data_IF_266752280901
#
_entry.id   IF_266752280901
#
_cell.length_a   1.000
_cell.length_b   1.000
_cell.length_c   1.000
_cell.angle_alpha   90.00
_cell.angle_beta   90.00
_cell.angle_gamma   90.00
#
_symmetry.space_group_name_H-M   'P 1'
#
loop_
_entity.id
_entity.type
_entity.pdbx_description
1 polymer ?
#
# COMPACT_ATOMS: atom_id res chain seq x y z
N UNK A 1 1.26 -21.28 17.19
CA UNK A 1 0.06 -20.46 17.49
C UNK A 1 -0.15 -19.00 16.73
N UNK A 2 -1.00 -18.72 16.20
CA UNK A 2 -1.34 -17.68 15.58
C UNK A 2 -1.32 -16.55 16.30
N UNK A 3 -0.42 -15.76 17.17
CA UNK A 3 -0.68 -14.26 18.20
C UNK A 3 -1.83 -13.48 17.67
N UNK A 4 -1.58 -13.20 16.13
CA UNK A 4 -2.50 -11.46 15.66
C UNK A 4 -3.90 -12.27 16.07
N UNK A 5 -4.42 -13.22 15.52
CA UNK A 5 -5.88 -13.76 15.92
C UNK A 5 -6.60 -13.25 17.11
N UNK A 6 -5.45 -13.09 18.56
CA UNK A 6 -6.07 -13.16 19.48
C UNK A 6 -5.67 -11.42 19.75
N UNK A 7 -5.38 -10.60 18.92
CA UNK A 7 -5.20 -8.92 19.16
C UNK A 7 -6.80 -8.54 18.80
N UNK A 8 -7.32 -8.15 19.98
CA UNK A 8 -8.62 -7.34 19.86
C UNK A 8 -8.46 -6.27 20.41
N UNK A 9 -9.28 -5.07 20.47
CA UNK A 9 -9.40 -4.18 21.63
C UNK A 9 -10.29 -4.27 22.98
N UNK A 10 -10.15 -3.74 23.68
CA UNK A 10 -10.64 -3.95 24.89
C UNK A 10 -12.05 -3.05 24.55
N UNK A 11 -13.11 -3.62 25.25
CA UNK A 11 -14.43 -3.11 24.73
C UNK A 11 -15.55 -3.08 25.78
N UNK A 12 -15.47 -2.06 26.77
CA UNK A 12 -16.55 -1.61 28.02
C UNK A 12 -17.25 -0.57 28.21
N UNK A 13 -17.71 -0.36 29.12
CA UNK A 13 -18.59 1.44 29.06
C UNK A 13 -17.83 2.21 29.30
N UNK A 14 -15.88 2.17 30.09
CA UNK A 14 -15.07 3.64 29.80
C UNK A 14 -14.71 2.99 28.73
N UNK A 15 -14.13 2.38 27.93
CA UNK A 15 -13.48 2.11 26.61
C UNK A 15 -14.32 1.41 25.18
N UNK A 16 -15.69 2.55 24.79
CA UNK A 16 -16.05 2.18 23.60
C UNK A 16 -15.70 2.47 22.83
N UNK A 17 -15.83 1.33 21.83
CA UNK A 17 -15.08 1.50 20.16
C UNK A 17 -16.27 1.96 18.99
N UNK A 18 -15.34 2.66 18.43
CA UNK A 18 -16.43 3.42 17.00
C UNK A 18 -15.91 2.95 16.26
N UNK A 19 -16.05 1.36 15.68
CA UNK A 19 -15.62 1.16 14.17
C UNK A 19 -16.57 1.34 13.35
N UNK A 20 -15.97 1.88 11.74
CA UNK A 20 -16.81 2.46 11.06
C UNK A 20 -17.82 1.62 10.53
N UNK A 21 -18.88 1.89 10.03
CA UNK A 21 -19.57 0.92 9.73
C UNK A 21 -19.77 0.61 8.23
N UNK A 22 -19.88 2.57 7.60
CA UNK A 22 -20.66 2.43 6.61
C UNK A 22 -19.33 3.15 5.89
N UNK A 23 -19.09 2.35 4.52
CA UNK A 23 -17.19 2.97 4.25
C UNK A 23 -18.03 3.16 2.48
N UNK A 24 -17.63 3.94 2.47
CA UNK A 24 -18.05 4.91 0.65
C UNK A 24 -17.25 4.67 0.13
N UNK A 25 -15.52 3.89 0.15
CA UNK A 25 -14.00 4.25 -0.32
C UNK A 25 -13.73 2.90 -0.36
N UNK A 26 -13.44 1.77 -0.98
CA UNK A 26 -12.74 0.83 -0.66
C UNK A 26 -10.92 0.49 -1.73
N UNK A 27 -10.41 0.72 -1.06
CA UNK A 27 -8.70 0.43 -1.71
C UNK A 27 -8.31 -1.18 -1.91
N UNK A 28 -7.87 -1.62 -2.69
CA UNK A 28 -7.61 -3.01 -2.72
C UNK A 28 -5.69 -2.55 -3.06
N UNK A 29 -4.40 -2.41 -1.83
CA UNK A 29 -3.06 -2.81 -2.40
C UNK A 29 -3.05 -3.69 -1.85
N UNK A 30 -1.92 -4.02 -3.23
CA UNK A 30 -1.27 -4.82 -3.69
C UNK A 30 0.52 -4.21 -2.61
N UNK A 31 1.36 -5.02 -2.11
CA UNK A 31 2.19 -4.50 -1.70
C UNK A 31 3.07 -5.51 -1.89
N UNK A 32 4.45 -4.99 -2.57
CA UNK A 32 5.03 -5.86 -3.37
C UNK A 32 6.79 -5.21 -2.99
N UNK A 33 7.97 -6.19 -3.02
CA UNK A 33 8.94 -5.68 -3.80
C UNK A 33 8.84 -6.08 -5.16
N UNK A 34 9.73 -4.80 -5.76
CA UNK A 34 9.94 -4.57 -7.26
C UNK A 34 11.16 -4.19 -7.87
N UNK A 35 10.47 -4.18 -8.90
CA UNK A 35 12.16 -3.49 -9.64
C UNK A 35 12.24 -2.11 -10.59
N UNK A 36 13.02 -1.20 -9.99
CA UNK A 36 12.94 -0.34 -11.48
C UNK A 36 14.03 -0.53 -12.25
N UNK A 37 13.62 -0.30 -13.54
CA UNK A 37 14.69 -0.14 -14.35
C UNK A 37 15.45 1.25 -14.60
N UNK A 38 16.56 0.76 -15.22
CA UNK A 38 17.62 2.04 -15.14
C UNK A 38 17.66 2.61 -16.64
N UNK A 39 17.22 3.85 -17.03
CA UNK A 39 17.21 4.30 -18.28
C UNK A 39 18.47 4.55 -18.98
N UNK A 40 19.56 4.28 -17.99
CA UNK A 40 21.22 4.51 -18.73
C UNK A 40 21.88 3.49 -18.48
N UNK A 41 21.22 2.58 -18.13
CA UNK A 41 22.82 1.11 -17.59
C UNK A 41 22.05 -0.23 -18.40
N UNK A 42 20.47 -0.28 -18.47
CA UNK A 42 20.03 -1.28 -18.31
C UNK A 42 20.31 -2.16 -17.27
N UNK A 43 20.22 -1.56 -16.24
CA UNK A 43 20.49 -2.12 -14.49
C UNK A 43 19.07 -2.05 -14.52
N UNK A 44 19.23 -3.07 -13.37
CA UNK A 44 17.61 -3.39 -12.79
C UNK A 44 18.07 -3.17 -11.49
N UNK A 45 17.33 -2.23 -10.41
CA UNK A 45 17.46 -1.44 -9.21
C UNK A 45 16.00 -2.20 -8.59
N UNK A 46 16.84 -2.94 -6.70
CA UNK A 46 15.40 -3.03 -6.24
C UNK A 46 14.98 -1.64 -5.88
N UNK A 47 13.72 -1.83 -5.41
CA UNK A 47 12.46 -1.55 -5.20
C UNK A 47 11.54 -2.17 -4.16
N UNK A 48 10.55 -1.47 -3.96
CA UNK A 48 8.92 -1.67 -3.58
C UNK A 48 8.11 -1.04 -3.91
N UNK A 49 6.64 -1.11 -3.81
CA UNK A 49 5.45 -0.63 -4.02
C UNK A 49 4.50 -1.14 -3.21
N UNK A 50 3.25 0.20 -3.70
CA UNK A 50 1.94 -0.07 -3.20
C UNK A 50 1.30 0.07 -4.46
N UNK A 51 0.19 -1.14 -5.05
CA UNK A 51 -0.76 -0.87 -6.37
C UNK A 51 0.87 -0.65 -7.79
N UNK A 52 1.83 -1.25 -7.42
CA UNK A 52 2.55 -1.61 -8.69
C UNK A 52 3.26 0.66 -8.56
N UNK A 53 2.98 1.48 -7.84
CA UNK A 53 3.69 2.29 -7.59
C UNK A 53 5.06 2.72 -6.49
N UNK A 54 6.03 2.75 -6.79
CA UNK A 54 7.24 3.22 -6.35
C UNK A 54 7.50 4.45 -5.88
N UNK A 55 7.03 4.83 -4.53
CA UNK A 55 7.57 6.26 -4.39
C UNK A 55 8.47 6.82 -4.33
N UNK A 56 8.59 8.13 -4.66
CA UNK A 56 10.04 9.03 -5.20
C UNK A 56 9.46 9.99 -3.62
N UNK A 57 10.40 10.34 -2.88
CA UNK A 57 11.07 11.92 -2.23
C UNK A 57 10.59 13.11 -3.82
N UNK A 58 9.60 13.93 -2.73
CA UNK A 58 9.78 15.15 -4.07
C UNK A 58 10.81 15.49 -3.27
N UNK A 59 11.48 16.50 -4.27
CA UNK A 59 12.22 17.85 -3.77
C UNK A 59 11.99 18.91 -2.60
N UNK A 60 10.58 18.94 -2.64
CA UNK A 60 10.10 19.73 -1.53
C UNK A 60 8.60 18.78 -0.99
N UNK A 61 8.75 18.91 0.92
CA UNK A 61 7.96 18.34 1.54
C UNK A 61 6.58 18.44 0.83
N UNK A 62 5.44 17.57 0.50
CA UNK A 62 4.63 17.06 0.52
C UNK A 62 3.45 18.09 1.18
N UNK A 63 3.15 18.48 2.28
CA UNK A 63 2.88 19.12 3.01
C UNK A 63 2.66 20.96 2.53
N UNK A 64 4.15 21.18 2.77
CA UNK A 64 4.94 22.10 2.08
C UNK A 64 3.98 22.82 0.46
N UNK A 65 4.27 21.54 -0.35
CA UNK A 65 3.52 21.68 -1.45
C UNK A 65 1.86 21.98 -1.50
N UNK A 66 1.37 21.13 -1.08
CA UNK A 66 0.12 21.26 -0.30
C UNK A 66 -0.96 22.62 -0.18
N UNK A 67 0.07 22.93 1.11
CA UNK A 67 -0.29 24.36 1.76
C UNK A 67 -0.09 25.50 0.53
N UNK A 68 1.34 25.99 0.14
CA UNK A 68 1.51 27.05 -0.98
C UNK A 68 0.88 26.04 -2.20
N UNK A 69 0.19 25.40 -2.66
CA UNK A 69 -0.57 25.54 -3.37
C UNK A 69 0.51 25.18 -4.91
N UNK A 70 1.55 24.61 -4.26
CA UNK A 70 2.81 24.50 -5.30
C UNK A 70 2.00 23.29 -6.27
N UNK A 71 2.40 23.32 -7.25
CA UNK A 71 2.30 22.08 -8.62
C UNK A 71 3.36 21.45 -9.51
N UNK A 72 3.14 19.73 -9.29
CA UNK A 72 4.68 19.25 -9.88
C UNK A 72 5.45 18.56 -9.59
N UNK A 73 4.77 18.68 -7.66
CA UNK A 73 5.66 17.89 -6.83
C UNK A 73 5.22 16.19 -6.70
N UNK A 74 3.88 16.26 -6.54
CA UNK A 74 2.93 15.42 -6.32
C UNK A 74 1.38 15.40 -7.31
N UNK A 75 1.14 13.94 -7.61
CA UNK A 75 -0.70 13.41 -7.81
C UNK A 75 -1.15 13.33 -6.88
N UNK A 76 -2.94 13.40 -7.22
CA UNK A 76 -3.64 13.24 -6.87
C UNK A 76 -4.26 11.68 -6.81
N UNK A 77 -3.57 10.95 -8.21
CA UNK A 77 -4.37 9.71 -8.61
C UNK A 77 -3.52 8.43 -8.29
N UNK A 78 -3.17 8.51 -6.73
CA UNK A 78 -2.84 7.04 -6.66
C UNK A 78 -4.14 5.85 -6.97
N UNK A 79 -4.09 5.05 -7.15
CA UNK A 79 -5.05 3.60 -7.81
C UNK A 79 -5.65 3.05 -6.38
N UNK A 80 -6.77 2.79 -6.56
CA UNK A 80 -7.89 2.32 -5.88
C UNK A 80 -7.17 0.88 -5.58
N UNK A 81 -7.05 0.62 -6.73
CA UNK A 81 -6.83 -1.21 -7.14
C UNK A 81 -5.39 -1.11 -7.70
N UNK A 82 -4.51 -2.70 -7.67
CA UNK A 82 -3.58 -2.94 -8.71
C UNK A 82 -4.39 -2.23 -9.95
N UNK A 83 -3.20 -2.28 -10.76
CA UNK A 83 -3.52 -1.70 -12.46
C UNK A 83 -3.41 -3.12 -12.96
N UNK A 84 -3.36 -4.36 -12.68
CA UNK A 84 -3.59 -5.65 -13.06
C UNK A 84 -4.22 -6.66 -11.66
N UNK A 85 -4.80 -7.08 -12.00
CA UNK A 85 -5.16 -8.50 -11.11
C UNK A 85 -4.70 -9.99 -11.27
N UNK A 86 -4.31 -10.81 -10.64
CA UNK A 86 -3.48 -12.07 -10.92
C UNK A 86 -3.34 -12.69 -9.95
N UNK A 87 -3.12 -13.98 -9.80
CA UNK A 87 -2.57 -14.59 -8.96
C UNK A 87 -1.22 -14.41 -7.47
N UNK A 88 -1.77 -13.02 -6.87
CA UNK A 88 -0.60 -12.70 -6.16
C UNK A 88 -0.28 -13.50 -5.29
N UNK A 89 -0.30 -14.33 -4.62
CA UNK A 89 0.14 -15.62 -3.43
C UNK A 89 0.58 -16.74 -4.41
N UNK A 90 0.24 -16.59 -5.69
CA UNK A 90 0.87 -18.26 -6.34
C UNK A 90 2.02 -18.39 -6.85
N UNK A 91 2.69 -18.84 -8.27
CA UNK A 91 3.57 -18.86 -8.89
C UNK A 91 3.86 -17.51 -9.14
N UNK A 92 5.62 -16.86 -9.01
CA UNK A 92 5.81 -16.10 -9.42
C UNK A 92 4.99 -15.56 -10.64
N UNK A 93 4.59 -14.65 -11.56
CA UNK A 93 4.33 -14.08 -12.58
C UNK A 93 5.50 -13.51 -12.95
N UNK A 94 5.04 -13.76 -14.80
CA UNK A 94 6.24 -13.50 -15.55
C UNK A 94 6.79 -11.78 -15.29
N UNK A 95 7.96 -11.64 -15.63
CA UNK A 95 9.00 -10.84 -15.59
C UNK A 95 8.27 -9.27 -15.79
N UNK A 96 7.42 -9.02 -16.38
CA UNK A 96 6.44 -8.01 -16.14
C UNK A 96 5.91 -7.14 -14.87
N UNK A 97 6.05 -8.15 -14.43
CA UNK A 97 4.66 -7.84 -12.93
C UNK A 97 5.82 -7.45 -12.21
N UNK A 98 7.10 -7.46 -12.38
CA UNK A 98 8.45 -7.18 -11.35
C UNK A 98 8.73 -5.77 -11.26
N UNK A 99 8.16 -4.99 -12.25
CA UNK A 99 8.68 -4.02 -12.83
C UNK A 99 7.42 -3.06 -12.08
N UNK A 100 7.84 -1.45 -11.20
CA UNK A 100 7.02 -1.10 -10.58
C UNK A 100 7.40 0.74 -11.77
N UNK A 101 6.21 1.32 -11.72
CA UNK A 101 6.29 3.23 -11.83
C UNK A 101 6.91 3.75 -11.02
N UNK A 102 7.69 4.56 -11.14
CA UNK A 102 8.19 5.97 -10.06
C UNK A 102 7.39 6.61 -9.71
N UNK A 103 6.80 7.42 -8.58
CA UNK A 103 6.38 8.69 -8.64
C UNK A 103 5.62 9.17 -7.06
N UNK A 104 5.06 10.19 -7.05
CA UNK A 104 5.00 11.01 -5.78
C UNK A 104 3.13 10.85 -6.12
N UNK A 105 2.48 9.93 -5.88
CA UNK A 105 0.76 10.08 -5.54
C UNK A 105 0.38 9.92 -4.71
N UNK A 106 -0.12 10.48 -4.10
CA UNK A 106 -1.21 10.68 -2.84
C UNK A 106 -2.94 10.06 -3.50
N UNK A 107 -3.58 9.75 -2.59
CA UNK A 107 -4.56 9.55 -1.78
C UNK A 107 -5.52 10.61 -0.30
N UNK A 108 -6.43 11.32 -0.59
CA UNK A 108 -7.57 11.80 -0.23
C UNK A 108 -8.30 10.54 0.80
N UNK A 109 -8.28 10.34 2.01
CA UNK A 109 -9.06 9.40 2.45
C UNK A 109 -10.53 9.13 3.31
N UNK A 110 -11.18 8.66 3.47
CA UNK A 110 -12.12 8.21 4.19
C UNK A 110 -12.66 6.60 3.66
N UNK A 111 -12.01 5.29 4.33
CA UNK A 111 -11.24 4.10 2.97
C UNK A 111 -11.64 2.94 4.38
N UNK A 112 -11.88 1.75 3.97
CA UNK A 112 -11.61 0.72 3.87
C UNK A 112 -10.16 0.30 3.00
N UNK A 113 -9.75 -0.73 3.91
CA UNK A 113 -8.08 -0.74 2.89
C UNK A 113 -7.90 -2.07 3.19
N UNK A 114 -7.86 -2.75 2.01
CA UNK A 114 -7.22 -4.49 1.87
C UNK A 114 -5.39 -4.28 1.41
N UNK A 115 -4.60 -4.79 2.37
CA UNK A 115 -3.48 -5.06 2.32
C UNK A 115 -3.15 -6.29 1.40
N UNK A 116 -2.59 -6.72 0.32
CA UNK A 116 -2.39 -7.71 0.00
C UNK A 116 -1.30 -8.29 -0.09
N UNK A 117 -0.60 -8.67 0.64
CA UNK A 117 1.00 -9.33 0.12
C UNK A 117 0.86 -9.73 -1.42
N UNK A 118 2.03 -9.95 -2.12
CA UNK A 118 2.49 -10.91 -3.24
C UNK A 118 3.68 -11.87 -3.27
N UNK A 119 3.85 -12.67 -4.30
CA UNK A 119 4.78 -13.51 -4.06
C UNK A 119 5.79 -12.65 -5.44
N UNK A 120 5.76 -11.85 -5.79
CA UNK A 120 6.79 -11.20 -7.31
C UNK A 120 8.03 -11.20 -6.33
N UNK A 121 8.98 -11.53 -7.25
CA UNK A 121 10.35 -11.81 -7.53
C UNK A 121 10.68 -12.76 -6.08
N UNK A 122 9.90 -13.64 -5.92
CA UNK A 122 9.83 -14.96 -5.39
C UNK A 122 10.53 -14.77 -3.37
N UNK A 123 9.50 -13.38 -3.82
CA UNK A 123 9.78 -13.12 -2.46
C UNK A 123 8.71 -12.31 -1.15
N UNK A 124 7.87 -13.29 -1.03
CA UNK A 124 6.41 -13.36 -0.30
C UNK A 124 7.12 -13.23 1.11
N UNK A 125 6.64 -12.15 2.09
CA UNK A 125 7.19 -11.80 3.17
C UNK A 125 6.33 -11.05 3.98
N UNK A 126 6.07 -11.19 5.55
CA UNK A 126 5.05 -9.74 6.21
C UNK A 126 5.85 -8.39 6.14
N UNK A 127 4.60 -7.45 5.79
CA UNK A 127 5.00 -6.26 5.79
C UNK A 127 4.31 -5.71 6.92
N UNK A 128 4.69 -4.98 7.68
CA UNK A 128 4.29 -4.41 9.10
C UNK A 128 3.45 -2.89 8.35
N UNK A 129 2.47 -2.56 7.89
CA UNK A 129 1.97 -1.69 7.26
C UNK A 129 1.48 -0.52 8.84
N UNK A 130 1.92 0.88 8.43
CA UNK A 130 1.91 2.05 9.46
C UNK A 130 1.23 2.92 8.62
N UNK A 131 0.39 3.42 9.22
CA UNK A 131 -0.35 4.57 8.66
C UNK A 131 -0.01 6.30 9.53
N UNK A 132 0.54 7.35 9.28
CA UNK A 132 0.76 8.44 10.13
C UNK A 132 -0.67 9.32 10.20
N UNK A 133 -0.47 9.69 11.76
CA UNK A 133 -2.29 10.68 12.11
C UNK A 133 -3.40 10.14 12.37
N UNK A 134 -3.13 8.42 11.87
CA UNK A 134 -4.56 7.92 12.44
C UNK A 134 -3.98 6.39 13.05
N UNK A 135 -4.95 6.14 14.12
CA UNK A 135 -5.05 4.48 14.66
C UNK A 135 -6.53 3.97 13.41
N UNK A 136 -6.07 2.70 13.28
CA UNK A 136 -7.10 1.86 12.49
C UNK A 136 -7.45 0.51 13.10
N UNK A 137 -8.86 0.46 13.00
CA UNK A 137 -8.87 -1.75 13.05
C UNK A 137 -9.02 -2.34 12.11
N UNK A 138 -8.36 -3.32 12.64
CA UNK A 138 -7.85 -4.58 11.50
C UNK A 138 -9.17 -5.42 11.78
N UNK A 139 -9.94 -5.39 10.93
CA UNK A 139 -11.58 -6.03 10.84
C UNK A 139 -11.10 -7.25 10.17
N UNK A 140 -10.03 -7.67 9.52
CA UNK A 140 -9.99 -9.52 9.02
C UNK A 140 -8.43 -9.45 8.93
N UNK A 141 -7.95 -10.61 9.06
CA UNK A 141 -7.14 -11.66 8.53
C UNK A 141 -7.09 -12.66 7.74
N UNK A 142 -6.15 -13.07 6.69
CA UNK A 142 -5.64 -13.84 6.18
C UNK A 142 -4.90 -14.23 5.29
N UNK A 143 -4.58 -15.73 4.82
CA UNK A 143 -3.99 -15.72 3.97
C UNK A 143 -4.33 -16.41 2.42
N UNK A 144 -3.27 -15.93 1.50
CA UNK A 144 -4.01 -16.29 0.08
C UNK A 144 -4.49 -15.18 -0.17
N UNK A 145 -5.17 -15.30 -1.29
CA UNK A 145 -5.80 -14.30 -1.94
C UNK A 145 -7.21 -14.87 -3.19
#
# INVERSE_FOLDING_TARGET
>A
MNFTVKMRSLVDEDHPNDVPMNVTTKMFITVSVSQLLENTSNGIRMSSGLNNMSWVNPSIDVLTAYYMNQRGFYTMDFPDDPPTFFDFTGLPPEYNTSASDRGTRLKVLNVEIFFQGTNVLNAPIDHPMHLHGYCFYVVGEGRGN
#
